data_IF_360480839719
#
_entry.id   IF_360480839719
#
_cell.length_a   1.000
_cell.length_b   1.000
_cell.length_c   1.000
_cell.angle_alpha   90.00
_cell.angle_beta   90.00
_cell.angle_gamma   90.00
#
_symmetry.space_group_name_H-M   'P 1'
#
loop_
_entity.id
_entity.type
_entity.pdbx_description
1 polymer ?
#
# COMPACT_ATOMS: atom_id res chain seq x y z
N UNK A 1 -10.51 -1.73 6.55
CA UNK A 1 -10.06 -1.40 8.00
C UNK A 1 -8.24 -1.46 7.92
N UNK A 2 -8.21 -1.31 9.60
CA UNK A 2 -6.41 -1.58 9.46
C UNK A 2 -6.15 -2.71 9.45
N UNK A 3 -4.88 -3.36 9.18
CA UNK A 3 -4.60 -4.29 9.69
C UNK A 3 -3.04 -4.56 10.27
N UNK A 4 -2.76 -5.66 10.73
CA UNK A 4 -1.91 -5.89 11.38
C UNK A 4 -1.17 -7.78 10.75
N UNK A 5 -0.07 -7.47 10.35
CA UNK A 5 0.45 -8.53 9.60
C UNK A 5 2.19 -9.11 9.97
N UNK A 6 1.59 -10.25 10.42
CA UNK A 6 3.65 -10.91 10.42
C UNK A 6 4.42 -11.13 9.64
N UNK A 7 5.12 -10.44 8.41
CA UNK A 7 5.67 -10.44 7.68
C UNK A 7 6.58 -11.79 7.68
N UNK A 8 7.84 -11.82 8.81
CA UNK A 8 8.12 -13.03 8.96
C UNK A 8 8.85 -12.97 10.68
N UNK A 9 8.73 -14.35 11.29
CA UNK A 9 9.58 -14.85 12.55
C UNK A 9 10.52 -15.64 12.21
N UNK A 10 11.84 -15.32 12.90
CA UNK A 10 13.52 -15.90 12.48
C UNK A 10 13.83 -16.21 14.39
N UNK A 11 14.30 -17.09 14.28
CA UNK A 11 15.09 -17.49 15.38
C UNK A 11 16.35 -17.96 15.55
N UNK A 12 17.39 -17.59 16.92
CA UNK A 12 18.69 -17.92 16.41
C UNK A 12 19.18 -19.26 17.61
N UNK A 13 19.81 -20.34 17.58
CA UNK A 13 20.24 -20.83 16.09
C UNK A 13 19.22 -21.05 15.45
N UNK A 14 18.92 -21.22 14.14
CA UNK A 14 17.91 -21.69 13.21
C UNK A 14 18.28 -23.02 12.88
N UNK A 15 17.17 -24.16 13.23
CA UNK A 15 17.56 -25.43 12.53
C UNK A 15 16.37 -26.44 13.10
N UNK A 16 16.41 -27.59 12.70
CA UNK A 16 15.50 -28.76 13.24
C UNK A 16 15.82 -29.58 14.05
N UNK A 17 16.67 -28.93 15.51
CA UNK A 17 17.53 -29.58 16.18
C UNK A 17 16.64 -29.04 17.09
N UNK A 18 16.46 -30.48 18.55
CA UNK A 18 15.52 -29.91 19.42
C UNK A 18 16.43 -29.33 20.38
N UNK A 19 16.88 -28.27 20.41
CA UNK A 19 17.46 -27.07 21.40
C UNK A 19 16.62 -25.56 21.25
N UNK A 20 16.52 -25.12 22.60
CA UNK A 20 16.15 -23.83 22.77
C UNK A 20 16.47 -22.57 22.09
N UNK A 21 15.53 -21.74 21.44
CA UNK A 21 16.24 -20.80 21.10
C UNK A 21 16.97 -19.94 22.03
N UNK A 22 17.69 -18.77 21.30
CA UNK A 22 18.87 -18.39 22.60
C UNK A 22 18.59 -16.39 21.97
N UNK A 23 17.63 -16.68 20.97
CA UNK A 23 16.40 -15.33 20.31
C UNK A 23 16.20 -15.78 19.57
N UNK A 24 14.40 -15.14 19.48
CA UNK A 24 13.41 -15.20 18.66
C UNK A 24 12.87 -13.46 17.92
N UNK A 25 12.74 -13.07 16.96
CA UNK A 25 12.50 -12.00 15.87
C UNK A 25 11.55 -11.90 15.19
N UNK A 26 10.98 -10.99 15.46
CA UNK A 26 9.34 -10.66 14.12
C UNK A 26 9.04 -9.26 13.82
N UNK A 27 9.04 -9.32 12.76
CA UNK A 27 8.57 -8.66 11.36
C UNK A 27 7.36 -8.43 11.34
N UNK A 28 6.75 -7.00 11.79
CA UNK A 28 5.52 -7.16 11.56
C UNK A 28 5.04 -5.50 10.90
N UNK A 29 4.21 -5.38 10.26
CA UNK A 29 3.56 -4.51 9.19
C UNK A 29 2.79 -3.96 9.58
N UNK A 30 2.06 -2.65 9.60
CA UNK A 30 0.61 -2.23 10.03
C UNK A 30 -0.10 -1.30 8.77
N UNK A 31 -0.74 -1.76 8.13
CA UNK A 31 -1.42 -0.77 6.99
C UNK A 31 -2.94 0.14 7.83
N UNK A 32 -1.97 1.01 7.68
CA UNK A 32 -2.89 2.15 8.25
C UNK A 32 -4.10 3.00 7.27
N UNK A 33 -5.12 2.89 8.09
CA UNK A 33 -6.21 4.04 7.64
C UNK A 33 -6.49 5.51 7.52
N UNK A 34 -7.33 6.19 7.33
CA UNK A 34 -7.54 7.79 7.35
C UNK A 34 -7.45 7.80 8.93
N UNK A 35 -6.93 9.40 9.59
CA UNK A 35 -6.95 9.29 11.11
C UNK A 35 -5.75 8.48 12.06
N UNK A 36 -5.06 7.78 11.14
CA UNK A 36 -3.95 7.33 11.71
C UNK A 36 -2.47 7.50 11.60
N UNK A 37 -1.62 7.75 12.83
CA UNK A 37 -0.28 8.24 12.73
C UNK A 37 1.02 6.79 13.14
N UNK A 38 1.78 6.48 12.06
CA UNK A 38 2.90 5.87 12.22
C UNK A 38 2.98 5.79 13.98
N UNK A 39 3.37 7.02 14.67
CA UNK A 39 4.31 6.73 16.10
C UNK A 39 3.08 6.94 16.98
N UNK A 40 1.59 6.96 16.49
CA UNK A 40 0.66 6.59 17.60
C UNK A 40 0.48 5.56 17.58
N UNK A 41 0.58 4.48 16.21
CA UNK A 41 0.31 3.21 15.82
C UNK A 41 1.82 2.46 17.18
N UNK A 42 2.93 2.99 16.54
CA UNK A 42 4.08 2.63 17.38
C UNK A 42 3.57 2.64 19.09
N UNK A 43 3.50 3.44 19.54
CA UNK A 43 3.47 4.15 21.05
C UNK A 43 2.19 2.85 21.39
N UNK A 44 1.42 2.40 20.85
CA UNK A 44 -0.07 1.85 21.01
C UNK A 44 0.59 0.68 20.86
N UNK A 45 1.18 -0.01 20.37
CA UNK A 45 1.80 -1.22 20.61
C UNK A 45 2.76 -1.80 21.60
N UNK A 46 3.64 -0.72 21.83
CA UNK A 46 4.06 -0.70 22.83
C UNK A 46 3.64 -0.44 24.46
N UNK A 47 2.39 0.21 24.46
CA UNK A 47 2.05 -0.06 25.95
C UNK A 47 0.76 -1.36 25.87
N UNK A 48 0.02 -1.47 24.50
CA UNK A 48 -0.33 -3.31 24.33
C UNK A 48 0.62 -4.48 24.61
N UNK A 49 1.89 -4.44 24.33
CA UNK A 49 2.91 -5.39 24.51
C UNK A 49 3.42 -5.34 26.44
N UNK A 50 3.33 -4.32 26.95
CA UNK A 50 3.66 -4.09 28.50
C UNK A 50 2.76 -4.51 29.10
N UNK A 51 1.15 -4.33 28.96
CA UNK A 51 -0.06 -4.57 29.19
C UNK A 51 -0.58 -6.02 29.06
N UNK A 52 0.16 -6.89 28.10
CA UNK A 52 0.13 -8.03 28.15
C UNK A 52 1.32 -8.75 29.31
N UNK A 53 2.23 -8.15 29.98
CA UNK A 53 3.27 -8.50 30.67
C UNK A 53 4.60 -8.83 29.26
N UNK A 54 4.68 -8.45 28.23
CA UNK A 54 5.59 -8.40 27.01
C UNK A 54 7.06 -7.37 27.43
N UNK A 55 6.92 -7.12 28.39
CA UNK A 55 7.23 -5.49 28.55
C UNK A 55 9.30 -5.77 27.97
N UNK A 56 9.72 -6.71 28.21
CA UNK A 56 11.36 -7.22 27.75
C UNK A 56 11.36 -7.11 26.29
N UNK A 57 10.31 -7.52 25.59
CA UNK A 57 10.40 -7.54 23.67
C UNK A 57 10.82 -5.65 23.60
N UNK A 58 11.74 -5.62 22.74
CA UNK A 58 12.35 -4.86 21.96
C UNK A 58 11.53 -4.89 21.23
N UNK A 59 10.87 -3.53 20.51
CA UNK A 59 10.37 -2.92 19.50
C UNK A 59 11.56 -2.13 18.83
N UNK A 60 11.77 -2.49 17.61
CA UNK A 60 12.65 -1.23 16.66
C UNK A 60 11.82 -0.82 15.57
N UNK A 61 11.67 0.24 15.25
CA UNK A 61 10.60 1.14 13.80
C UNK A 61 11.63 0.96 12.59
N UNK A 62 11.42 -0.24 11.94
CA UNK A 62 11.97 0.31 10.52
C UNK A 62 12.13 1.53 9.71
N UNK A 63 12.76 1.90 9.07
CA UNK A 63 12.87 3.20 8.16
C UNK A 63 11.85 3.50 7.51
N UNK A 64 11.32 4.63 7.06
CA UNK A 64 10.00 4.91 6.79
C UNK A 64 8.04 4.41 7.49
N UNK A 65 7.73 3.84 6.71
CA UNK A 65 6.59 4.30 7.37
C UNK A 65 5.73 5.56 7.29
N UNK A 66 4.34 5.75 6.96
CA UNK A 66 3.59 7.47 6.05
C UNK A 66 2.52 6.91 6.61
N UNK A 67 1.45 7.97 6.96
CA UNK A 67 0.15 8.15 7.08
C UNK A 67 -0.38 8.13 5.87
N UNK A 68 -1.71 7.20 5.50
CA UNK A 68 -2.61 7.52 4.87
C UNK A 68 -2.45 8.21 4.03
N UNK A 69 -2.88 8.28 2.43
CA UNK A 69 -3.43 9.30 1.49
C UNK A 69 -4.66 9.11 1.37
N UNK A 70 -5.48 10.19 0.87
CA UNK A 70 -6.42 9.69 0.63
C UNK A 70 -7.41 10.83 0.01
N UNK A 71 -7.46 10.30 -1.57
CA UNK A 71 -8.55 11.70 -2.30
C UNK A 71 -9.79 11.30 -2.39
N UNK A 72 -10.97 11.64 -2.42
CA UNK A 72 -12.49 11.80 -2.45
C UNK A 72 -12.40 11.12 -3.52
N UNK A 73 -13.20 10.10 -3.84
CA UNK A 73 -13.79 9.31 -5.37
C UNK A 73 -14.73 10.54 -6.37
N UNK A 74 -15.23 11.65 -5.49
CA UNK A 74 -16.07 12.44 -6.12
C UNK A 74 -15.21 13.85 -6.65
N UNK A 75 -13.94 13.57 -5.90
CA UNK A 75 -12.91 15.03 -6.65
C UNK A 75 -13.34 14.56 -8.47
N UNK A 76 -12.80 16.15 -9.16
CA UNK A 76 -12.87 16.42 -10.37
C UNK A 76 -11.76 15.41 -10.70
N UNK A 77 -10.75 15.90 -10.17
CA UNK A 77 -9.72 15.13 -10.74
C UNK A 77 -9.82 13.37 -10.88
N UNK A 78 -9.96 12.77 -10.05
CA UNK A 78 -10.86 11.57 -9.76
C UNK A 78 -11.30 11.02 -11.23
N UNK A 79 -12.65 11.77 -11.33
CA UNK A 79 -13.72 12.00 -12.46
C UNK A 79 -12.84 11.76 -13.80
N UNK A 80 -11.87 12.95 -13.90
CA UNK A 80 -11.26 12.67 -15.29
C UNK A 80 -10.62 11.98 -15.54
N UNK A 81 -9.84 11.23 -15.00
CA UNK A 81 -8.78 9.99 -14.57
C UNK A 81 -9.57 8.84 -15.03
N UNK A 82 -11.01 8.93 -14.22
CA UNK A 82 -11.71 8.18 -15.02
C UNK A 82 -12.28 7.45 -16.12
N UNK A 83 -12.79 9.20 -16.41
CA UNK A 83 -13.11 9.17 -18.24
C UNK A 83 -11.81 8.87 -19.11
N UNK A 84 -10.53 8.67 -18.78
CA UNK A 84 -9.67 8.34 -19.69
C UNK A 84 -10.23 6.79 -20.30
N UNK A 85 -10.92 6.41 -19.55
CA UNK A 85 -10.70 4.71 -19.86
C UNK A 85 -11.90 4.51 -20.82
N UNK A 86 -12.70 5.37 -20.85
CA UNK A 86 -13.75 5.02 -22.14
C UNK A 86 -13.58 4.71 -23.41
N UNK A 87 -12.12 5.76 -24.07
CA UNK A 87 -11.77 5.35 -25.23
C UNK A 87 -11.02 4.04 -25.56
N UNK A 88 -10.25 3.46 -23.97
CA UNK A 88 -9.42 2.36 -24.17
C UNK A 88 -10.00 1.16 -24.48
N UNK A 89 -10.92 0.96 -23.06
CA UNK A 89 -11.88 -0.28 -22.70
C UNK A 89 -13.57 0.14 -23.11
N UNK A 90 -13.91 0.87 -23.20
CA UNK A 90 -15.38 0.94 -23.87
C UNK A 90 -16.24 1.60 -22.91
N UNK A 91 -15.75 2.05 -21.62
CA UNK A 91 -16.59 2.54 -20.52
C UNK A 91 -15.46 3.04 -19.97
N UNK A 92 -15.47 3.95 -18.58
CA UNK A 92 -15.03 4.73 -17.57
C UNK A 92 -14.52 4.11 -16.94
N UNK A 93 -13.35 4.03 -16.15
CA UNK A 93 -12.58 3.49 -14.76
C UNK A 93 -13.92 3.48 -13.78
N UNK A 94 -13.87 2.73 -13.10
CA UNK A 94 -14.48 2.24 -11.55
C UNK A 94 -13.24 3.09 -10.99
N UNK A 95 -13.92 4.10 -9.77
CA UNK A 95 -13.08 4.55 -9.13
C UNK A 95 -13.46 3.18 -7.57
N UNK A 96 -12.09 2.95 -7.43
CA UNK A 96 -11.74 1.56 -6.15
C UNK A 96 -10.94 2.67 -4.85
N UNK A 97 -11.36 2.22 -3.64
CA UNK A 97 -10.33 2.26 -2.45
C UNK A 97 -9.11 1.53 -3.32
N UNK A 98 -7.87 2.78 -3.36
CA UNK A 98 -6.60 2.03 -3.58
C UNK A 98 -6.38 0.55 -2.38
N UNK A 99 -5.87 -0.20 -2.85
CA UNK A 99 -5.15 -0.61 -1.48
C UNK A 99 -3.75 -0.38 -1.10
N UNK A 100 -2.86 -1.08 0.11
CA UNK A 100 -2.10 -0.66 0.88
C UNK A 100 -0.86 -0.48 -0.78
N UNK A 101 -0.36 0.86 -0.66
CA UNK A 101 0.63 1.72 -1.29
C UNK A 101 1.62 1.56 -0.79
N UNK A 102 3.09 0.48 -0.70
CA UNK A 102 3.75 1.21 0.03
C UNK A 102 4.54 2.68 -0.23
N UNK A 103 4.26 3.52 -0.48
CA UNK A 103 4.27 4.51 -0.68
C UNK A 103 4.25 5.86 -0.17
N UNK A 104 5.32 7.16 -0.09
CA UNK A 104 4.78 8.33 0.65
C UNK A 104 3.68 9.54 0.27
N UNK A 105 2.87 9.13 -0.33
CA UNK A 105 1.54 9.36 -1.07
C UNK A 105 1.16 10.96 -0.44
N UNK A 106 1.33 10.94 1.76
CA UNK A 106 0.95 11.51 1.81
C UNK A 106 1.63 13.11 1.65
N UNK A 107 2.67 13.02 1.45
CA UNK A 107 3.59 14.14 0.70
C UNK A 107 2.92 15.19 -0.64
N UNK A 108 2.29 14.00 -1.37
CA UNK A 108 1.37 14.95 -2.58
C UNK A 108 -0.11 15.69 -1.90
N UNK A 109 -0.67 15.05 -1.35
CA UNK A 109 -1.98 15.14 -0.82
C UNK A 109 -1.92 15.94 0.44
N UNK A 110 -1.09 16.48 1.45
CA UNK A 110 -1.72 16.60 2.56
C UNK A 110 -0.28 18.22 2.40
N UNK A 111 0.68 18.26 2.01
CA UNK A 111 2.10 19.00 1.75
C UNK A 111 1.84 19.82 0.58
N UNK A 112 1.14 19.54 -0.73
CA UNK A 112 1.47 20.08 -1.68
C UNK A 112 -0.01 20.24 -2.04
N UNK A 113 -1.05 19.82 -1.34
CA UNK A 113 -2.90 20.07 -1.66
C UNK A 113 -3.10 19.71 -3.08
N UNK A 114 -2.34 18.07 -3.30
CA UNK A 114 -2.65 17.79 -4.66
C UNK A 114 -3.15 16.67 -4.87
N UNK A 115 -4.56 16.52 -5.56
CA UNK A 115 -5.27 15.00 -5.54
C UNK A 115 -4.17 13.93 -6.07
N UNK A 116 -4.89 12.47 -5.88
CA UNK A 116 -3.57 11.34 -5.98
C UNK A 116 -4.40 10.27 -6.23
N UNK A 117 -4.33 10.01 -7.80
CA UNK A 117 -5.04 8.65 -8.41
C UNK A 117 -3.86 7.96 -8.45
N UNK A 118 -4.08 6.13 -8.39
CA UNK A 118 -3.73 5.30 -9.01
C UNK A 118 -4.19 4.80 -10.27
N UNK A 119 -3.32 4.74 -11.24
CA UNK A 119 -3.98 3.45 -12.17
C UNK A 119 -2.98 2.45 -12.81
N UNK A 120 -3.60 1.28 -12.87
CA UNK A 120 -2.91 0.17 -12.88
C UNK A 120 -3.39 -0.61 -13.91
N UNK A 121 -2.50 -1.79 -14.26
CA UNK A 121 -3.06 -3.11 -15.50
C UNK A 121 -2.63 -4.03 -14.74
N UNK A 122 -2.52 -4.37 -13.69
CA UNK A 122 -2.46 -5.94 -12.85
C UNK A 122 -3.48 -6.10 -12.67
N UNK A 123 -3.82 -8.11 -13.07
CA UNK A 123 -5.02 -8.42 -12.93
C UNK A 123 -4.92 -9.21 -11.29
N UNK A 124 -6.23 -10.00 -11.13
CA UNK A 124 -6.30 -10.72 -9.53
C UNK A 124 -4.87 -11.70 -9.59
N UNK A 125 -4.47 -12.40 -10.94
CA UNK A 125 -3.92 -13.55 -11.40
C UNK A 125 -2.24 -13.35 -11.79
N UNK A 126 -1.63 -11.56 -11.59
CA UNK A 126 -0.50 -11.06 -11.90
C UNK A 126 -0.10 -11.66 -10.57
N UNK A 127 -0.05 -11.96 -9.50
CA UNK A 127 0.94 -12.66 -8.78
C UNK A 127 2.01 -11.27 -8.14
N UNK A 128 1.60 -10.13 -8.43
CA UNK A 128 2.07 -9.08 -7.55
C UNK A 128 2.68 -9.39 -6.26
N UNK A 129 4.05 -9.21 -5.88
CA UNK A 129 5.01 -9.54 -5.25
C UNK A 129 5.38 -11.08 -4.84
N UNK A 130 4.89 -12.02 -6.20
CA UNK A 130 4.51 -13.52 -5.56
C UNK A 130 5.19 -14.13 -6.99
N UNK A 131 5.72 -15.58 -6.58
CA UNK A 131 6.48 -16.31 -7.44
C UNK A 131 6.28 -15.92 -9.05
N UNK A 132 6.41 -16.28 -10.06
CA UNK A 132 6.56 -16.19 -11.68
C UNK A 132 4.92 -14.69 -11.54
N UNK A 133 5.63 -13.68 -11.01
CA UNK A 133 4.70 -12.77 -11.59
C UNK A 133 4.56 -12.02 -13.13
N UNK A 134 3.28 -11.75 -13.42
CA UNK A 134 3.38 -11.38 -14.95
C UNK A 134 2.32 -10.53 -15.15
N UNK A 135 2.47 -9.78 -16.20
CA UNK A 135 1.41 -9.00 -17.27
C UNK A 135 0.79 -9.76 -18.12
N UNK A 136 0.00 -9.32 -18.78
CA UNK A 136 -0.78 -9.35 -19.98
C UNK A 136 0.00 -8.49 -20.87
N UNK A 137 0.37 -9.07 -22.26
CA UNK A 137 0.81 -7.75 -23.47
C UNK A 137 -0.26 -7.24 -23.50
N UNK A 138 -1.08 -8.04 -24.13
CA UNK A 138 -2.56 -6.60 -24.44
C UNK A 138 -2.87 -5.99 -23.22
N UNK A 139 -3.24 -6.12 -22.20
CA UNK A 139 -3.19 -5.14 -20.63
C UNK A 139 -2.30 -4.08 -20.97
N UNK A 140 -0.77 -4.13 -21.13
CA UNK A 140 0.52 -3.64 -21.17
C UNK A 140 0.35 -2.56 -22.11
N UNK A 141 -0.01 -3.07 -23.31
CA UNK A 141 -0.24 -2.10 -24.54
C UNK A 141 -1.82 -1.24 -24.34
N UNK A 142 -3.02 -1.83 -23.70
CA UNK A 142 -3.78 -0.75 -23.30
C UNK A 142 -3.29 -0.14 -22.18
N UNK A 143 -3.02 -0.59 -21.17
CA UNK A 143 -2.37 0.70 -20.39
C UNK A 143 -1.33 1.91 -21.09
N UNK A 144 -0.48 1.73 -21.77
CA UNK A 144 -0.08 2.82 -22.28
C UNK A 144 -0.80 3.47 -23.45
N UNK A 145 -1.67 3.58 -24.09
CA UNK A 145 -2.92 4.19 -24.24
C UNK A 145 -3.82 4.46 -23.11
N UNK A 146 -4.15 4.26 -22.19
CA UNK A 146 -4.69 5.03 -20.87
C UNK A 146 -3.61 6.54 -20.53
N UNK A 147 -2.46 5.68 -20.33
CA UNK A 147 -1.73 6.72 -19.92
C UNK A 147 -1.79 7.92 -20.71
N UNK A 148 -1.95 8.01 -22.31
CA UNK A 148 -1.92 8.89 -23.62
C UNK A 148 -2.97 9.73 -22.90
N UNK A 149 -4.30 9.10 -23.03
CA UNK A 149 -5.78 9.72 -22.79
C UNK A 149 -5.52 10.53 -21.41
N UNK A 150 -4.99 9.86 -20.62
CA UNK A 150 -5.32 10.47 -19.49
C UNK A 150 -3.89 12.00 -19.28
N UNK A 151 -3.53 11.72 -20.01
CA UNK A 151 -2.28 13.21 -20.15
C UNK A 151 -2.84 14.14 -21.34
N UNK A 152 -3.73 13.18 -22.44
CA UNK A 152 -4.54 14.30 -23.41
C UNK A 152 -5.68 15.19 -22.22
N UNK A 153 -6.88 14.72 -21.66
CA UNK A 153 -7.54 15.00 -20.70
C UNK A 153 -7.20 16.58 -20.21
N UNK A 154 -5.33 15.65 -19.94
CA UNK A 154 -4.59 17.10 -18.86
C UNK A 154 -4.46 18.03 -19.27
N UNK A 155 -3.93 18.19 -20.95
CA UNK A 155 -3.75 19.15 -21.39
C UNK A 155 -4.42 20.41 -22.01
N UNK A 156 -6.00 19.16 -22.12
CA UNK A 156 -6.91 20.14 -22.68
C UNK A 156 -7.88 21.12 -21.61
N UNK A 157 -7.61 21.07 -20.45
CA UNK A 157 -8.74 21.95 -19.11
C UNK A 157 -6.94 22.56 -18.32
#
# INVERSE_FOLDING_TARGET
LPTCNLSAITCDPAGDVALIPASANAMVDFQLVPNQQPDEILAMLHAHLAERGFADIAVERMPGGYPPAHTPHDAPFIQQVAAAGAPVYGAPLSPVPAGPLPLPLQIFAERLGLPIASVGLSRPDSAIHGPDERVSVDDLSRHALLLGEILTLFAQG
#
